data_IF_837023317371
#
_entry.id   IF_837023317371
#
_cell.length_a   1.000
_cell.length_b   1.000
_cell.length_c   1.000
_cell.angle_alpha   90.00
_cell.angle_beta   90.00
_cell.angle_gamma   90.00
#
_symmetry.space_group_name_H-M   'P 1'
#
loop_
_entity.id
_entity.type
_entity.pdbx_description
1 polymer ?
#
# COMPACT_ATOMS: atom_id res chain seq x y z
N UNK A 1 -3.16 -7.15 17.69
CA UNK A 1 -2.37 -8.33 17.37
C UNK A 1 -3.02 -8.91 16.23
N UNK A 2 -3.20 -9.02 15.20
CA UNK A 2 -3.97 -9.58 14.08
C UNK A 2 -3.11 -11.15 13.56
N UNK A 3 -3.43 -12.03 14.80
CA UNK A 3 -3.28 -13.35 14.55
C UNK A 3 -4.52 -14.20 13.68
N UNK A 4 -4.65 -13.76 12.43
CA UNK A 4 -5.75 -14.50 12.03
C UNK A 4 -4.97 -15.88 11.27
N UNK A 5 -5.33 -16.94 10.87
CA UNK A 5 -4.34 -18.03 10.43
C UNK A 5 -4.57 -18.02 8.95
N UNK A 6 -2.87 -18.05 8.42
CA UNK A 6 -2.47 -18.72 6.91
C UNK A 6 -3.25 -17.99 5.63
N UNK A 7 -3.16 -16.37 5.98
CA UNK A 7 -3.17 -15.98 4.59
C UNK A 7 -2.06 -14.97 4.93
N UNK A 8 -1.40 -14.72 3.49
CA UNK A 8 -0.26 -13.94 3.74
C UNK A 8 -1.00 -12.54 3.76
N UNK A 9 -0.61 -11.66 4.27
CA UNK A 9 -1.07 -9.96 4.12
C UNK A 9 -0.73 -9.00 2.65
N UNK A 10 0.26 -10.25 2.25
CA UNK A 10 0.80 -9.43 0.50
C UNK A 10 0.46 -10.35 -0.43
N UNK A 11 -0.90 -11.56 -0.33
CA UNK A 11 -1.69 -11.63 -1.44
C UNK A 11 -2.47 -11.17 -1.85
N UNK A 12 -3.22 -11.33 -3.01
CA UNK A 12 -4.48 -11.03 -3.32
C UNK A 12 -5.85 -10.81 -2.02
N UNK A 13 -5.85 -11.99 -1.86
CA UNK A 13 -6.65 -12.43 -0.55
C UNK A 13 -6.41 -12.44 0.68
N UNK A 14 -5.38 -11.81 0.91
CA UNK A 14 -5.06 -11.37 2.17
C UNK A 14 -5.05 -9.83 2.10
N UNK A 15 -5.15 -8.63 1.46
CA UNK A 15 -5.14 -7.61 1.19
C UNK A 15 -7.07 -7.82 0.86
N UNK A 16 -8.22 -8.22 0.32
CA UNK A 16 -8.91 -8.37 0.44
C UNK A 16 -9.69 -8.53 1.88
N UNK A 17 -8.90 -9.33 2.63
CA UNK A 17 -9.31 -9.74 4.13
C UNK A 17 -8.86 -8.67 4.53
N UNK A 18 -7.65 -7.41 4.42
CA UNK A 18 -7.14 -6.37 5.01
C UNK A 18 -8.02 -5.43 5.04
N UNK A 19 -8.64 -5.17 3.70
CA UNK A 19 -9.64 -4.07 3.53
C UNK A 19 -11.03 -4.37 4.16
N UNK A 20 -11.34 -5.35 4.02
CA UNK A 20 -12.88 -5.51 4.70
C UNK A 20 -12.53 -5.73 6.22
N UNK A 21 -11.77 -6.06 6.54
CA UNK A 21 -11.64 -6.01 7.82
C UNK A 21 -11.61 -4.11 8.53
N UNK A 22 -10.91 -3.38 7.75
CA UNK A 22 -10.37 -1.97 8.14
C UNK A 22 -11.93 -1.64 7.82
N UNK A 23 -12.53 -1.68 6.35
CA UNK A 23 -13.76 -1.28 6.37
C UNK A 23 -14.87 -1.50 7.64
N UNK A 24 -14.68 -2.81 8.36
CA UNK A 24 -15.29 -2.96 9.44
C UNK A 24 -15.36 -1.87 10.41
N UNK A 25 -14.46 -1.69 10.62
CA UNK A 25 -13.96 -0.56 11.79
C UNK A 25 -14.84 0.68 11.55
N UNK A 26 -14.97 1.19 10.48
CA UNK A 26 -15.83 1.82 10.46
C UNK A 26 -15.54 3.19 9.33
N UNK A 27 -16.36 4.54 9.04
CA UNK A 27 -16.36 5.06 8.27
C UNK A 27 -15.26 6.33 7.62
N UNK A 28 -14.43 6.57 9.22
CA UNK A 28 -12.86 7.28 9.14
C UNK A 28 -11.78 6.64 7.81
N UNK A 29 -12.13 5.00 7.90
CA UNK A 29 -11.00 4.11 6.96
C UNK A 29 -11.65 4.16 5.43
N UNK A 30 -12.64 4.97 5.14
CA UNK A 30 -13.11 4.43 3.55
C UNK A 30 -12.87 5.35 2.70
N UNK A 31 -11.88 6.52 3.07
CA UNK A 31 -11.65 7.70 3.15
C UNK A 31 -10.51 7.77 2.39
N UNK A 32 -9.01 6.72 3.07
CA UNK A 32 -8.41 6.75 3.51
C UNK A 32 -7.91 5.84 1.84
N UNK A 33 -6.74 6.86 0.95
CA UNK A 33 -6.74 6.13 -0.49
C UNK A 33 -5.56 4.97 -0.08
N UNK A 34 -4.77 4.60 0.86
CA UNK A 34 -3.69 4.04 1.40
C UNK A 34 -3.50 3.73 2.67
N UNK A 35 -3.43 2.30 3.04
CA UNK A 35 -3.06 1.88 4.56
C UNK A 35 -1.37 1.54 4.58
N UNK A 36 -1.21 1.54 5.67
CA UNK A 36 0.55 1.25 5.86
C UNK A 36 0.57 0.21 7.06
N UNK A 37 0.69 -1.15 6.53
CA UNK A 37 0.59 -2.08 7.27
C UNK A 37 2.10 -2.55 7.85
N UNK A 38 2.49 -3.16 8.87
CA UNK A 38 3.93 -3.28 10.12
C UNK A 38 3.10 -4.91 10.29
N UNK A 39 2.95 -5.42 8.88
CA UNK A 39 3.25 -6.70 8.96
C UNK A 39 4.26 -8.05 10.06
N UNK A 40 4.60 -9.26 9.59
CA UNK A 40 5.83 -9.89 9.64
C UNK A 40 6.59 -9.37 9.04
N UNK A 41 6.73 -9.23 7.91
CA UNK A 41 8.29 -8.91 7.41
C UNK A 41 8.55 -7.66 7.79
N UNK A 42 7.40 -6.53 7.84
CA UNK A 42 8.36 -5.16 8.09
C UNK A 42 8.76 -5.02 9.55
N UNK A 43 8.40 -6.14 10.55
CA UNK A 43 8.67 -6.31 12.45
C UNK A 43 10.11 -7.11 12.31
N UNK A 44 10.28 -7.77 10.85
CA UNK A 44 11.79 -8.46 11.38
C UNK A 44 13.10 -7.42 10.43
N UNK A 45 12.68 -6.81 9.09
CA UNK A 45 13.40 -6.49 8.21
C UNK A 45 14.20 -4.54 8.84
N UNK A 46 15.71 -4.78 8.55
CA UNK A 46 15.63 -3.63 9.17
C UNK A 46 16.58 -2.96 6.95
N UNK A 47 16.45 -2.07 7.31
CA UNK A 47 15.14 -0.82 7.65
C UNK A 47 13.59 -1.25 7.69
N UNK A 48 12.55 -1.29 8.38
CA UNK A 48 11.82 -2.14 8.65
C UNK A 48 10.84 -1.68 6.72
N UNK A 49 10.52 -2.44 6.65
CA UNK A 49 9.71 -2.70 5.50
C UNK A 49 8.31 -2.59 4.85
N UNK A 50 7.55 -1.75 5.38
CA UNK A 50 5.77 -1.24 5.45
C UNK A 50 5.54 -1.58 4.33
N UNK A 51 4.33 -2.11 4.60
CA UNK A 51 3.42 -2.73 2.85
C UNK A 51 2.51 -1.34 2.82
N UNK A 52 2.56 -0.61 1.92
CA UNK A 52 2.03 0.17 1.37
C UNK A 52 0.65 -0.82 0.73
N UNK A 53 -1.04 -0.34 0.67
CA UNK A 53 -1.74 -1.08 0.02
C UNK A 53 -2.77 -0.19 -0.57
N UNK A 54 -3.21 -0.47 -1.78
CA UNK A 54 -4.32 0.78 -2.31
C UNK A 54 -5.76 0.30 -1.35
N UNK A 55 -6.26 1.32 -0.95
CA UNK A 55 -7.82 0.90 -0.34
C UNK A 55 -8.74 0.99 -1.87
N UNK A 56 -8.67 1.68 -3.40
CA UNK A 56 -9.33 1.25 -4.15
C UNK A 56 -9.43 0.02 -4.68
N UNK A 57 -10.59 -0.54 -4.79
CA UNK A 57 -11.21 -1.77 -5.61
C UNK A 57 -11.28 -1.24 -6.97
N UNK A 58 -11.65 -2.82 -8.01
CA UNK A 58 -11.79 -2.71 -9.14
C UNK A 58 -13.61 -2.30 -9.38
N UNK A 59 -14.37 -1.77 -7.93
CA UNK A 59 -15.58 -1.39 -8.18
C UNK A 59 -15.75 0.16 -7.74
N UNK A 60 -14.35 0.58 -7.53
CA UNK A 60 -14.60 2.38 -7.24
C UNK A 60 -13.53 3.03 -8.56
N UNK A 61 -13.27 2.50 -9.69
CA UNK A 61 -12.43 2.62 -10.75
C UNK A 61 -13.15 2.06 -11.83
N UNK A 62 -13.15 3.10 -12.99
CA UNK A 62 -13.51 2.21 -14.59
C UNK A 62 -12.13 0.98 -14.88
N UNK A 63 -12.62 0.29 -15.68
CA UNK A 63 -11.30 -0.81 -16.07
C UNK A 63 -9.68 -0.72 -16.43
N UNK A 64 -10.01 0.66 -17.26
CA UNK A 64 -8.70 1.15 -17.23
C UNK A 64 -7.95 1.60 -16.28
N UNK A 65 -8.46 2.77 -15.60
CA UNK A 65 -8.31 3.46 -14.23
C UNK A 65 -7.31 2.05 -13.51
N UNK A 66 -8.62 1.07 -12.93
CA UNK A 66 -8.19 0.39 -12.16
C UNK A 66 -7.11 -0.06 -12.44
N UNK A 67 -6.44 -0.73 -13.86
CA UNK A 67 -5.61 -1.73 -14.40
C UNK A 67 -4.21 -0.56 -14.82
N UNK A 68 -4.22 0.64 -14.86
CA UNK A 68 -2.97 1.38 -14.36
C UNK A 68 -2.57 1.33 -12.79
N UNK A 69 -3.69 1.78 -11.94
CA UNK A 69 -3.65 1.48 -10.59
C UNK A 69 -2.95 0.48 -10.14
N UNK A 70 -2.98 -0.93 -10.64
CA UNK A 70 -2.65 -2.17 -10.03
C UNK A 70 -1.39 -2.51 -11.16
N UNK A 71 -1.06 -1.77 -11.98
CA UNK A 71 0.12 -2.27 -12.75
C UNK A 71 1.55 -3.16 -12.12
N UNK A 72 1.44 -2.68 -11.02
CA UNK A 72 2.32 -2.74 -10.41
C UNK A 72 2.45 -3.33 -9.14
N UNK A 73 1.24 -3.95 -9.27
CA UNK A 73 0.17 -4.89 -7.68
C UNK A 73 -0.26 -3.54 -7.01
N UNK A 74 -1.35 -4.13 -6.20
CA UNK A 74 -2.44 -3.38 -4.94
C UNK A 74 -1.31 -3.07 -3.97
N UNK A 75 -0.16 -3.38 -3.81
CA UNK A 75 0.62 -3.24 -2.91
C UNK A 75 2.01 -3.15 -2.64
N UNK A 76 3.15 -2.19 -2.16
CA UNK A 76 4.22 -2.18 -2.45
C UNK A 76 5.09 -2.19 -1.34
N UNK A 77 6.27 -2.05 -1.16
CA UNK A 77 7.10 -2.27 0.19
C UNK A 77 7.78 -0.20 -0.07
N UNK A 78 7.76 -0.25 1.25
CA UNK A 78 8.16 1.23 1.84
C UNK A 78 8.98 1.19 3.46
N UNK A 79 9.63 2.29 3.04
CA UNK A 79 10.59 2.63 4.41
C UNK A 79 10.07 3.23 5.52
N UNK A 80 9.76 3.41 6.28
CA UNK A 80 9.43 4.24 7.47
C UNK A 80 9.14 5.95 6.79
N UNK A 81 10.55 6.71 6.29
CA UNK A 81 10.92 8.01 5.86
C UNK A 81 9.59 8.33 4.33
N UNK A 82 9.15 7.14 3.69
CA UNK A 82 8.49 7.30 2.29
C UNK A 82 6.72 6.96 2.80
N UNK A 83 6.61 7.74 3.90
CA UNK A 83 5.21 7.02 4.32
C UNK A 83 4.75 8.76 4.53
N UNK A 84 5.20 9.52 4.70
CA UNK A 84 4.99 10.68 4.68
C UNK A 84 4.30 11.33 3.12
N UNK A 85 5.65 11.17 2.73
CA UNK A 85 5.28 11.63 1.21
C UNK A 85 3.99 10.81 0.40
N UNK A 86 4.40 9.43 0.77
CA UNK A 86 3.02 8.33 -0.49
C UNK A 86 1.47 9.14 0.34
N UNK A 87 1.43 9.41 1.80
CA UNK A 87 -0.12 9.73 2.20
C UNK A 87 -0.14 11.19 2.12
N UNK A 88 0.48 12.12 1.72
CA UNK A 88 0.69 13.58 1.32
C UNK A 88 0.34 13.82 -0.15
N UNK A 89 0.93 13.21 -0.73
CA UNK A 89 0.83 13.33 -2.05
C UNK A 89 -0.42 12.56 -2.66
N UNK A 90 -1.09 11.21 -2.15
CA UNK A 90 -2.16 10.76 -2.31
C UNK A 90 -3.65 11.89 -2.17
N UNK A 91 -3.21 12.12 -0.81
CA UNK A 91 -4.29 12.88 -0.39
C UNK A 91 -4.63 14.51 -1.12
N UNK A 92 -3.63 14.91 -1.69
CA UNK A 92 -3.82 15.80 -2.19
C UNK A 92 -3.59 15.76 -4.04
N UNK A 93 -3.82 14.86 -4.37
CA UNK A 93 -4.08 14.52 -6.09
C UNK A 93 -2.78 14.86 -6.99
N UNK A 94 -1.55 15.43 -5.76
CA UNK A 94 -0.11 15.25 -6.38
C UNK A 94 0.15 14.02 -7.61
N UNK A 95 0.32 13.32 -7.16
CA UNK A 95 0.81 11.57 -7.32
C UNK A 95 -0.20 10.70 -7.49
N UNK A 96 0.05 9.71 -8.26
CA UNK A 96 -1.10 8.44 -7.82
C UNK A 96 -0.22 7.15 -6.90
N UNK A 97 -0.76 6.02 -7.07
CA UNK A 97 -0.73 4.73 -6.09
C UNK A 97 0.38 4.45 -6.69
N UNK A 98 -0.30 3.84 -8.06
CA UNK A 98 0.84 3.66 -9.49
C UNK A 98 1.91 3.96 -9.51
N UNK A 99 2.35 5.31 -9.17
CA UNK A 99 3.60 5.73 -9.70
C UNK A 99 4.64 5.86 -8.53
N UNK A 100 4.18 5.68 -7.48
CA UNK A 100 5.21 4.97 -6.18
C UNK A 100 5.06 3.53 -5.99
N UNK A 101 4.24 2.54 -6.58
CA UNK A 101 4.05 0.95 -7.00
C UNK A 101 5.65 1.03 -7.87
N UNK A 102 5.42 1.79 -9.14
CA UNK A 102 5.99 1.98 -10.06
C UNK A 102 7.67 2.50 -9.52
N UNK A 103 7.94 2.80 -9.11
CA UNK A 103 9.03 3.41 -8.15
C UNK A 103 9.81 2.47 -7.48
N UNK A 104 8.70 1.93 -6.41
CA UNK A 104 9.56 0.53 -5.26
C UNK A 104 9.84 -0.22 -6.72
N UNK A 105 8.98 -0.79 -7.56
CA UNK A 105 9.58 -1.63 -8.40
C UNK A 105 11.00 -2.03 -8.94
N UNK A 106 10.82 -0.70 -9.52
CA UNK A 106 12.29 -0.33 -9.99
C UNK A 106 13.66 -0.29 -9.08
N UNK A 107 12.98 0.28 -7.58
CA UNK A 107 14.05 -0.05 -6.76
C UNK A 107 14.97 -1.20 -6.78
N UNK A 108 16.36 -1.07 -6.50
CA UNK A 108 16.84 -2.44 -6.12
C UNK A 108 16.50 -3.56 -5.35
N UNK A 109 16.31 -3.11 -3.97
CA UNK A 109 15.96 -3.53 -2.97
C UNK A 109 13.86 -3.57 -2.61
N UNK A 110 13.43 -3.41 -3.71
CA UNK A 110 12.07 -3.39 -4.28
C UNK A 110 11.12 -2.44 -3.21
N UNK A 111 11.90 -1.07 -2.47
CA UNK A 111 11.62 -0.58 -1.49
C UNK A 111 11.11 1.01 -1.96
N UNK A 112 9.93 1.54 -2.08
CA UNK A 112 10.04 3.10 -2.06
C UNK A 112 11.06 3.68 -0.95
N UNK A 113 11.89 4.43 -1.36
CA UNK A 113 12.52 5.67 -0.79
C UNK A 113 12.34 6.88 -1.22
N UNK A 114 12.01 7.88 0.20
CA UNK A 114 11.37 9.09 -0.68
C UNK A 114 12.38 9.81 -1.66
N UNK A 115 11.61 10.94 -2.08
CA UNK A 115 12.54 11.33 -3.60
C UNK A 115 13.75 12.32 -3.14
N UNK A 116 13.52 12.55 -1.83
CA UNK A 116 14.59 13.52 -0.62
C UNK A 116 15.64 12.57 -0.04
N UNK A 117 15.74 11.40 -0.15
CA UNK A 117 16.82 10.68 -0.06
C UNK A 117 17.56 10.22 -1.24
N UNK A 118 17.18 10.50 -2.78
CA UNK A 118 17.75 10.00 -4.01
C UNK A 118 19.14 11.17 -4.43
#
# INVERSE_FOLDING_TARGET
MLDAPGVDPSSDAGLDALLAEVAARGESWEEAAVLFVADGTALRAEPPALLAVTTFTRDDLDEGEYAELVEFGRAFRTVPDGVHAIHANLELGNMGFEEYAASAHEAPDGMFHDFLDS
#
